data_IF_612321159371
#
_entry.id   IF_612321159371
#
_cell.length_a   1.000
_cell.length_b   1.000
_cell.length_c   1.000
_cell.angle_alpha   90.00
_cell.angle_beta   90.00
_cell.angle_gamma   90.00
#
_symmetry.space_group_name_H-M   'P 1'
#
loop_
_entity.id
_entity.type
_entity.pdbx_description
1 polymer ?
#
# COMPACT_ATOMS: atom_id res chain seq x y z
N UNK A 1 10.58 -34.44 -14.65
CA UNK A 1 10.65 -33.13 -14.19
C UNK A 1 9.71 -32.03 -14.65
N UNK A 2 8.95 -31.78 -13.26
CA UNK A 2 7.45 -31.11 -13.50
C UNK A 2 8.09 -29.89 -13.48
N UNK A 3 7.85 -29.24 -14.68
CA UNK A 3 7.97 -28.17 -15.24
C UNK A 3 6.84 -26.63 -14.44
N UNK A 4 7.25 -26.45 -13.50
CA UNK A 4 6.19 -25.10 -12.75
C UNK A 4 6.23 -24.01 -13.84
N UNK A 5 5.03 -24.41 -14.66
CA UNK A 5 4.44 -23.02 -14.88
C UNK A 5 4.56 -22.00 -14.12
N UNK A 6 6.11 -21.00 -13.90
CA UNK A 6 5.65 -19.20 -13.62
C UNK A 6 4.37 -18.70 -14.56
N UNK A 7 3.67 -19.29 -14.17
CA UNK A 7 2.25 -18.31 -14.96
C UNK A 7 2.24 -16.31 -14.23
N UNK A 8 3.17 -15.71 -15.01
CA UNK A 8 3.45 -14.32 -15.07
C UNK A 8 1.49 -13.97 -14.18
N UNK A 9 1.32 -13.72 -12.84
CA UNK A 9 0.42 -13.49 -12.27
C UNK A 9 0.40 -12.46 -12.15
N UNK A 10 0.07 -11.43 -13.22
CA UNK A 10 0.03 -10.28 -13.21
C UNK A 10 -0.42 -9.29 -12.00
N UNK A 11 0.32 -8.57 -11.82
CA UNK A 11 0.46 -7.68 -10.31
C UNK A 11 -0.79 -6.83 -10.03
N UNK A 12 -1.58 -7.85 -9.66
CA UNK A 12 -3.14 -7.31 -9.61
C UNK A 12 -3.11 -6.83 -7.75
N UNK A 13 -2.36 -7.82 -7.21
CA UNK A 13 -2.64 -7.29 -5.64
C UNK A 13 -1.53 -6.27 -5.37
N UNK A 14 -0.43 -5.57 -6.40
CA UNK A 14 0.58 -4.73 -6.76
C UNK A 14 -0.26 -3.08 -6.73
N UNK A 15 -1.27 -3.84 -8.05
CA UNK A 15 -2.17 -2.95 -8.18
C UNK A 15 -3.35 -2.37 -7.14
N UNK A 16 -3.58 -3.20 -6.53
CA UNK A 16 -4.16 -2.98 -5.74
C UNK A 16 -4.15 -2.46 -4.35
N UNK A 17 -2.80 -2.75 -3.88
CA UNK A 17 -2.19 -1.47 -3.04
C UNK A 17 -1.98 -0.31 -3.10
N UNK A 18 -1.16 0.48 -5.09
CA UNK A 18 -1.65 1.32 -5.07
C UNK A 18 -3.19 2.21 -5.51
N UNK A 19 -4.14 1.36 -5.62
CA UNK A 19 -5.64 1.31 -5.58
C UNK A 19 -5.56 2.23 -4.27
N UNK A 20 -5.45 1.58 -3.06
CA UNK A 20 -5.65 1.73 -1.20
C UNK A 20 -5.08 2.65 -0.73
N UNK A 21 -3.72 2.93 -1.56
CA UNK A 21 -2.72 4.05 -1.00
C UNK A 21 -3.63 5.89 -1.82
N UNK A 22 -3.64 5.84 -3.24
CA UNK A 22 -4.21 6.48 -3.93
C UNK A 22 -5.54 6.92 -3.11
N UNK A 23 -6.43 6.08 -2.54
CA UNK A 23 -7.93 6.68 -1.90
C UNK A 23 -7.95 6.85 -0.81
N UNK A 24 -6.67 6.30 -0.03
CA UNK A 24 -6.43 6.95 1.16
C UNK A 24 -5.94 8.31 1.26
N UNK A 25 -4.87 8.70 0.62
CA UNK A 25 -4.45 10.18 -0.04
C UNK A 25 -6.00 11.10 -0.28
N UNK A 26 -6.47 10.60 -0.86
CA UNK A 26 -7.82 11.50 -1.66
C UNK A 26 -8.54 11.97 -0.47
N UNK A 27 -9.04 10.99 0.48
CA UNK A 27 -9.81 10.70 1.49
C UNK A 27 -8.93 11.84 2.87
N UNK A 28 -7.65 11.68 2.56
CA UNK A 28 -6.95 12.67 3.69
C UNK A 28 -6.98 14.00 3.38
N UNK A 29 -6.60 14.37 1.88
CA UNK A 29 -6.63 15.81 1.09
C UNK A 29 -7.94 16.15 0.89
N UNK A 30 -9.08 15.57 0.52
CA UNK A 30 -10.83 15.98 0.87
C UNK A 30 -10.50 17.36 1.98
N UNK A 31 -10.82 17.46 2.96
CA UNK A 31 -11.08 18.00 3.61
C UNK A 31 -10.39 19.25 4.15
N UNK A 32 -9.47 19.56 2.92
CA UNK A 32 -8.11 21.00 3.13
C UNK A 32 -8.44 21.58 1.91
N UNK A 33 -9.40 20.97 1.25
CA UNK A 33 -10.40 22.04 -0.13
C UNK A 33 -11.77 21.99 0.02
N UNK A 34 -12.33 21.01 0.96
CA UNK A 34 -13.82 21.32 1.16
C UNK A 34 -14.19 21.08 2.54
N UNK A 35 -14.86 22.31 3.23
CA UNK A 35 -15.68 22.07 4.12
C UNK A 35 -16.32 20.55 4.64
N UNK A 36 -16.10 19.61 5.57
CA UNK A 36 -16.39 18.17 5.62
C UNK A 36 -17.35 18.75 7.43
N UNK A 37 -18.32 18.42 7.63
CA UNK A 37 -18.84 18.09 8.93
C UNK A 37 -18.45 16.63 9.64
N UNK A 38 -17.61 16.23 8.75
CA UNK A 38 -16.57 14.83 10.07
C UNK A 38 -15.75 15.05 10.71
N UNK A 39 -15.96 14.68 11.63
CA UNK A 39 -14.96 14.70 12.50
C UNK A 39 -13.62 14.17 12.30
N UNK A 40 -12.31 14.83 12.60
CA UNK A 40 -11.37 14.39 12.31
C UNK A 40 -10.52 12.86 12.21
N UNK A 41 -11.03 12.53 13.48
CA UNK A 41 -10.76 10.97 14.05
C UNK A 41 -11.19 10.43 12.82
N UNK A 42 -12.62 10.21 12.04
CA UNK A 42 -13.11 9.52 11.49
C UNK A 42 -12.33 9.77 10.00
N UNK A 43 -11.65 11.17 9.85
CA UNK A 43 -10.70 11.21 8.48
C UNK A 43 -9.84 10.10 8.30
N UNK A 44 -8.95 10.75 9.35
CA UNK A 44 -7.21 9.81 9.85
C UNK A 44 -8.05 8.33 10.13
N UNK A 45 -9.27 7.69 10.14
CA UNK A 45 -8.99 6.32 10.42
C UNK A 45 -9.34 5.79 9.41
N UNK A 46 -10.54 6.31 8.40
CA UNK A 46 -10.93 6.29 6.87
C UNK A 46 -9.45 6.42 5.47
N UNK A 47 -8.77 7.15 6.16
CA UNK A 47 -7.74 7.71 5.03
C UNK A 47 -6.41 6.41 5.63
N UNK A 48 -6.40 6.09 6.84
CA UNK A 48 -5.00 5.80 7.41
C UNK A 48 -5.22 3.86 7.33
N UNK A 49 -5.77 3.19 7.27
CA UNK A 49 -6.35 2.32 7.46
C UNK A 49 -5.63 1.27 5.57
N UNK A 50 -6.42 2.10 4.44
CA UNK A 50 -6.06 2.35 3.07
C UNK A 50 -4.54 2.27 2.76
N UNK A 51 -4.34 2.99 3.60
CA UNK A 51 -2.88 3.52 3.14
C UNK A 51 -2.06 2.67 3.81
N UNK A 52 -2.16 2.26 5.04
CA UNK A 52 -1.34 1.53 6.01
C UNK A 52 -1.10 -0.20 5.02
N UNK A 53 -2.22 -0.53 4.98
CA UNK A 53 -3.08 -1.80 4.03
C UNK A 53 -2.13 -1.99 1.91
N UNK A 54 -2.17 -0.71 1.83
CA UNK A 54 -1.30 -0.19 0.64
C UNK A 54 -0.25 -0.67 0.78
N UNK A 55 0.31 0.39 1.76
CA UNK A 55 1.57 0.08 1.87
C UNK A 55 2.17 -1.76 2.00
N UNK A 56 1.86 -2.09 2.98
CA UNK A 56 2.10 -3.57 3.25
C UNK A 56 1.59 -4.22 2.06
N UNK A 57 1.01 -3.76 1.02
CA UNK A 57 0.58 -5.21 -0.12
C UNK A 57 1.41 -4.83 -1.05
N UNK A 58 1.98 -3.22 -1.44
CA UNK A 58 3.24 -3.33 -2.08
C UNK A 58 4.04 -3.50 -2.31
N UNK A 59 4.70 -3.31 -0.22
CA UNK A 59 5.98 -4.06 0.25
C UNK A 59 6.06 -5.30 -0.18
N UNK A 60 5.06 -5.80 0.26
CA UNK A 60 4.88 -7.22 0.00
C UNK A 60 5.12 -8.18 -1.29
N UNK A 61 4.70 -7.47 -2.65
CA UNK A 61 4.77 -7.96 -4.07
C UNK A 61 5.90 -7.20 -4.90
N UNK A 62 6.47 -6.10 -4.13
CA UNK A 62 7.49 -5.53 -4.61
C UNK A 62 8.97 -6.22 -4.56
N UNK A 63 9.36 -7.27 -3.91
CA UNK A 63 10.23 -7.76 -3.31
C UNK A 63 11.17 -6.81 -2.45
N UNK A 64 10.43 -6.14 -1.65
CA UNK A 64 10.70 -4.91 -0.63
C UNK A 64 9.62 -5.65 0.51
N UNK A 65 10.48 -6.71 1.06
CA UNK A 65 10.38 -7.63 2.67
C UNK A 65 11.04 -6.49 3.22
N UNK A 66 10.06 -5.58 3.79
CA UNK A 66 10.28 -4.82 5.16
C UNK A 66 11.10 -5.50 5.82
N UNK A 67 11.92 -6.23 6.15
CA UNK A 67 12.72 -6.79 6.66
C UNK A 67 12.83 -5.97 8.24
N UNK A 68 12.24 -6.32 8.73
CA UNK A 68 11.88 -5.88 10.34
C UNK A 68 12.73 -6.84 11.60
N UNK A 69 13.30 -7.52 11.09
CA UNK A 69 13.85 -8.76 11.27
C UNK A 69 15.81 -8.48 11.76
N UNK A 70 16.36 -7.54 10.72
CA UNK A 70 17.51 -7.17 9.91
C UNK A 70 18.07 -5.91 9.59
N UNK A 71 18.66 -5.00 10.63
CA UNK A 71 18.96 -3.84 10.02
C UNK A 71 20.30 -3.74 8.53
N UNK A 72 20.05 -4.42 7.57
CA UNK A 72 20.31 -4.20 6.48
C UNK A 72 20.10 -3.65 5.65
N UNK A 73 20.21 -2.58 4.72
CA UNK A 73 19.81 -1.73 3.53
C UNK A 73 20.49 -2.59 2.78
N UNK A 74 19.74 -3.89 1.73
CA UNK A 74 20.33 -4.58 1.02
C UNK A 74 20.76 -3.31 -0.28
N UNK A 75 22.09 -3.32 -0.86
CA UNK A 75 22.18 -2.27 -2.02
C UNK A 75 22.07 -3.15 -2.90
N UNK A 76 21.64 -3.10 -4.10
CA UNK A 76 21.40 -3.55 -5.18
C UNK A 76 22.28 -3.42 -6.22
N UNK A 77 23.52 -4.11 -6.93
CA UNK A 77 24.63 -4.02 -7.71
C UNK A 77 23.70 -3.91 -9.24
#
# INVERSE_FOLDING_TARGET
MRHFHYINRKNGLQKLGGILILAGLMVFTIPFFVEVETAFSKVLLVSGIPLALGVIIISTYGGVIIDFEAHKLKKIS
#
